data_IF_250336554587
#
_entry.id   IF_250336554587
#
_cell.length_a   1.000
_cell.length_b   1.000
_cell.length_c   1.000
_cell.angle_alpha   90.00
_cell.angle_beta   90.00
_cell.angle_gamma   90.00
#
_symmetry.space_group_name_H-M   'P 1'
#
loop_
_entity.id
_entity.type
_entity.pdbx_description
1 polymer ?
#
# COMPACT_ATOMS: atom_id res chain seq x y z
N UNK A 1 -65.23 -8.43 30.32
CA UNK A 1 -64.91 -6.92 29.85
C UNK A 1 -62.97 -6.68 30.60
N UNK A 2 -62.04 -7.06 30.30
CA UNK A 2 -61.60 -7.14 28.71
C UNK A 2 -61.12 -5.15 28.56
N UNK A 3 -59.98 -4.72 28.75
CA UNK A 3 -59.85 -3.87 28.12
C UNK A 3 -59.12 -2.51 28.81
N UNK A 4 -58.21 -2.66 29.73
CA UNK A 4 -57.16 -1.33 30.19
C UNK A 4 -56.04 -1.77 30.43
N UNK A 5 -55.24 -2.59 29.56
CA UNK A 5 -53.68 -2.97 30.20
C UNK A 5 -52.65 -3.07 28.60
N UNK A 6 -52.53 -1.80 28.03
CA UNK A 6 -52.18 -2.04 26.39
C UNK A 6 -51.72 -0.59 26.49
N UNK A 7 -51.03 -0.40 27.35
CA UNK A 7 -50.49 1.46 26.66
C UNK A 7 -49.07 1.45 27.72
N UNK A 8 -48.07 0.15 27.83
CA UNK A 8 -46.62 0.42 28.19
C UNK A 8 -46.13 0.01 27.00
N UNK A 9 -46.09 -0.43 26.34
CA UNK A 9 -44.93 -1.01 24.65
C UNK A 9 -45.16 -0.09 23.95
N UNK A 10 -45.20 1.04 23.82
CA UNK A 10 -44.33 2.27 22.97
C UNK A 10 -43.71 2.85 22.73
N UNK A 11 -42.34 2.64 23.39
CA UNK A 11 -41.63 3.88 23.87
C UNK A 11 -39.87 3.53 24.31
N UNK A 12 -39.51 2.41 23.30
CA UNK A 12 -38.15 1.67 22.99
C UNK A 12 -37.93 2.10 21.70
N UNK A 13 -38.39 3.47 20.70
CA UNK A 13 -38.07 3.03 19.68
C UNK A 13 -36.63 4.01 19.34
N UNK A 14 -35.58 3.39 19.56
CA UNK A 14 -34.28 3.80 18.87
C UNK A 14 -33.92 5.21 18.82
N UNK A 15 -32.97 5.29 20.08
CA UNK A 15 -31.74 6.09 19.71
C UNK A 15 -30.75 5.15 18.96
N UNK A 16 -30.50 4.76 17.43
CA UNK A 16 -30.01 4.56 16.38
C UNK A 16 -29.61 6.11 15.83
N UNK A 17 -29.10 6.41 16.78
CA UNK A 17 -27.95 7.62 16.14
C UNK A 17 -27.19 6.80 14.87
N UNK A 18 -27.34 7.68 13.56
CA UNK A 18 -26.91 7.58 12.17
C UNK A 18 -25.51 7.82 12.79
N UNK A 19 -24.39 7.64 12.11
CA UNK A 19 -23.12 8.45 11.68
C UNK A 19 -23.53 9.52 11.42
N UNK A 20 -23.28 10.65 12.33
CA UNK A 20 -23.12 12.02 11.87
C UNK A 20 -22.16 12.09 11.09
N UNK A 21 -21.58 11.46 10.66
CA UNK A 21 -20.31 11.66 9.82
C UNK A 21 -20.64 11.38 7.96
N UNK A 22 -20.07 12.35 7.11
CA UNK A 22 -20.27 12.08 5.28
C UNK A 22 -19.78 10.69 5.42
N UNK A 23 -19.87 9.71 4.40
CA UNK A 23 -19.35 8.85 3.73
C UNK A 23 -17.94 8.39 3.87
N UNK A 24 -17.09 9.80 3.43
CA UNK A 24 -15.99 9.68 3.37
C UNK A 24 -15.12 9.76 4.86
N UNK A 25 -15.85 10.25 5.63
CA UNK A 25 -15.02 10.41 7.13
C UNK A 25 -15.63 9.07 7.65
N UNK A 26 -16.61 8.49 7.27
CA UNK A 26 -16.87 6.87 8.27
C UNK A 26 -15.96 6.11 7.42
N UNK A 27 -15.71 6.30 6.57
CA UNK A 27 -14.11 5.39 5.65
C UNK A 27 -13.31 5.67 6.62
N UNK A 28 -12.57 6.71 6.64
CA UNK A 28 -11.31 7.37 7.02
C UNK A 28 -11.70 6.68 8.84
N UNK A 29 -12.38 7.03 9.28
CA UNK A 29 -12.54 6.37 10.97
C UNK A 29 -12.78 4.81 11.06
N UNK A 30 -12.90 4.04 10.27
CA UNK A 30 -12.84 3.05 9.75
C UNK A 30 -11.59 2.24 9.21
N UNK A 31 -10.94 3.43 8.63
CA UNK A 31 -9.74 2.97 7.87
C UNK A 31 -8.65 2.71 9.42
N UNK A 32 -8.73 3.65 9.96
CA UNK A 32 -7.54 3.64 11.44
C UNK A 32 -8.25 2.83 12.39
N UNK A 33 -9.44 2.48 12.82
CA UNK A 33 -9.22 0.88 13.73
C UNK A 33 -8.71 -0.08 12.46
N UNK A 34 -8.95 -0.32 11.55
CA UNK A 34 -8.47 -1.19 10.45
C UNK A 34 -6.91 -1.50 10.73
N UNK A 35 -6.11 -0.20 10.79
CA UNK A 35 -4.87 0.15 10.80
C UNK A 35 -4.24 -0.31 12.00
N UNK A 36 -5.27 -0.03 13.28
CA UNK A 36 -4.86 -0.40 14.85
C UNK A 36 -4.67 -2.28 15.07
N UNK A 37 -6.02 -2.57 14.42
CA UNK A 37 -5.91 -4.13 14.77
C UNK A 37 -5.21 -4.29 14.00
N UNK A 38 -4.93 -4.61 12.63
CA UNK A 38 -4.49 -5.61 12.17
C UNK A 38 -2.61 -5.27 12.39
N UNK A 39 -2.03 -3.50 12.31
CA UNK A 39 -0.87 -3.83 12.86
C UNK A 39 -0.77 -4.16 14.43
N UNK A 40 -1.88 -4.02 15.39
CA UNK A 40 -1.68 -5.03 16.27
C UNK A 40 -1.41 -5.98 16.69
N UNK A 41 -1.98 -6.85 16.04
CA UNK A 41 -1.75 -8.62 15.93
C UNK A 41 -0.61 -8.89 15.14
N UNK A 42 -0.21 -8.12 14.32
CA UNK A 42 0.90 -8.84 13.56
C UNK A 42 1.87 -7.95 13.78
N UNK A 43 2.03 -6.79 14.53
CA UNK A 43 3.16 -6.87 15.43
C UNK A 43 3.82 -8.00 16.12
N UNK A 44 3.17 -8.47 16.70
CA UNK A 44 3.64 -9.61 17.30
C UNK A 44 4.38 -10.39 16.74
N UNK A 45 4.08 -10.76 15.62
CA UNK A 45 4.45 -12.13 14.90
C UNK A 45 5.73 -11.78 13.77
N UNK A 46 5.79 -10.25 13.27
CA UNK A 46 6.32 -10.12 12.07
C UNK A 46 6.91 -8.81 12.13
N UNK A 47 7.06 -8.11 13.58
CA UNK A 47 7.81 -6.83 13.23
C UNK A 47 6.80 -6.09 12.62
N UNK A 48 5.20 -5.60 12.60
CA UNK A 48 5.24 -4.58 11.55
C UNK A 48 5.44 -3.03 11.69
N UNK A 49 5.89 -2.96 13.18
CA UNK A 49 6.15 -1.79 13.01
C UNK A 49 7.59 -1.37 12.38
N UNK A 50 8.62 -2.46 12.39
CA UNK A 50 9.46 -2.11 11.80
C UNK A 50 9.00 -2.16 9.77
N UNK A 51 8.42 -2.64 9.43
CA UNK A 51 8.11 -3.08 7.99
C UNK A 51 6.90 -1.37 7.72
N UNK A 52 6.23 -0.82 8.49
CA UNK A 52 5.57 0.45 8.34
C UNK A 52 6.53 1.44 8.71
N UNK A 53 7.73 1.88 9.27
CA UNK A 53 9.00 2.87 9.10
C UNK A 53 9.42 2.78 8.08
N UNK A 54 9.47 1.44 7.32
CA UNK A 54 9.91 1.52 6.10
C UNK A 54 9.15 2.11 4.36
N UNK A 55 7.53 1.84 4.93
CA UNK A 55 6.41 2.34 4.10
C UNK A 55 6.83 3.60 3.52
N UNK A 56 6.34 3.80 2.32
CA UNK A 56 6.24 5.31 1.77
C UNK A 56 5.04 5.50 1.37
N UNK A 57 4.06 4.43 1.70
CA UNK A 57 2.39 5.37 1.89
C UNK A 57 1.76 3.87 2.39
N UNK A 58 0.25 3.84 2.52
CA UNK A 58 -0.21 2.72 2.97
C UNK A 58 -1.89 2.65 2.45
N UNK A 59 -2.05 2.23 1.95
CA UNK A 59 -3.82 1.35 1.52
C UNK A 59 -4.65 0.84 2.28
N UNK A 60 -5.37 1.28 2.61
CA UNK A 60 -6.32 0.88 3.85
C UNK A 60 -7.71 0.53 3.56
N UNK A 61 -8.02 -0.26 3.26
CA UNK A 61 -9.64 -0.88 2.67
C UNK A 61 -10.07 -1.92 3.88
N UNK A 62 -10.54 -0.66 4.76
CA UNK A 62 -11.43 -1.54 5.74
C UNK A 62 -12.46 -2.55 5.83
N UNK A 63 -12.99 -2.79 4.46
CA UNK A 63 -13.97 -3.35 4.34
C UNK A 63 -14.18 -3.50 2.72
N UNK A 64 -13.27 -4.98 2.32
CA UNK A 64 -13.87 -5.35 0.82
C UNK A 64 -14.85 -6.79 1.10
N UNK A 65 -15.88 -6.84 0.39
CA UNK A 65 -16.76 -8.23 0.20
C UNK A 65 -16.09 -8.84 -1.15
N UNK A 66 -15.86 -10.14 -1.04
CA UNK A 66 -16.01 -11.05 -1.89
C UNK A 66 -17.08 -12.04 -2.05
N UNK A 67 -17.36 -12.49 -3.20
CA UNK A 67 -18.21 -13.65 -3.88
C UNK A 67 -18.14 -14.31 -4.33
N UNK A 68 -18.25 -15.66 -5.17
CA UNK A 68 -17.76 -16.60 -5.85
C UNK A 68 -18.69 -17.67 -6.15
N UNK A 69 -18.64 -17.90 -6.99
CA UNK A 69 -19.22 -19.48 -7.99
C UNK A 69 -18.72 -20.16 -8.80
N UNK A 70 -17.39 -20.27 -9.62
CA UNK A 70 -16.65 -20.95 -10.61
C UNK A 70 -16.27 -19.04 -11.00
N UNK A 71 -17.17 -18.17 -11.12
CA UNK A 71 -16.53 -16.67 -11.21
C UNK A 71 -17.46 -15.93 -10.39
N UNK A 72 -16.27 -14.61 -10.16
CA UNK A 72 -16.40 -13.90 -8.72
C UNK A 72 -16.41 -12.56 -9.14
N UNK A 73 -16.53 -12.02 -7.65
CA UNK A 73 -15.78 -10.52 -7.54
C UNK A 73 -15.79 -10.27 -5.90
N UNK A 74 -14.70 -8.69 -6.10
CA UNK A 74 -14.76 -8.37 -5.33
C UNK A 74 -15.10 -6.80 -5.11
N UNK A 75 -15.52 -6.32 -4.63
CA UNK A 75 -16.18 -5.24 -4.11
C UNK A 75 -15.60 -4.29 -2.63
N UNK A 76 -15.42 -3.16 -2.58
CA UNK A 76 -15.08 -2.03 -1.10
C UNK A 76 -14.22 -0.98 -1.77
N UNK A 77 -14.50 -0.14 -0.47
CA UNK A 77 -13.50 1.40 -0.31
C UNK A 77 -12.77 1.37 0.32
N UNK A 78 -11.62 2.10 -0.21
CA UNK A 78 -10.72 1.97 0.40
C UNK A 78 -9.56 3.63 0.64
N UNK A 79 -8.90 3.58 1.52
CA UNK A 79 -7.93 5.27 1.47
C UNK A 79 -6.51 5.08 1.33
N UNK A 80 -5.53 5.53 0.58
CA UNK A 80 -4.88 5.92 -0.10
C UNK A 80 -3.77 7.29 0.95
N UNK A 81 -3.28 6.74 1.92
CA UNK A 81 -2.15 7.81 2.78
C UNK A 81 -0.31 7.96 2.44
N UNK A 82 -0.05 8.62 1.90
CA UNK A 82 1.80 8.79 1.72
C UNK A 82 2.03 9.09 3.02
N UNK A 83 3.65 8.80 2.79
CA UNK A 83 4.19 9.26 3.89
C UNK A 83 5.85 10.01 3.53
N UNK A 84 6.02 11.14 3.67
CA UNK A 84 6.77 11.98 3.31
C UNK A 84 7.90 11.77 3.82
N UNK A 85 9.45 12.24 3.72
CA UNK A 85 10.79 11.57 4.15
C UNK A 85 10.78 12.12 5.26
N UNK A 86 10.24 13.32 6.30
CA UNK A 86 10.28 13.62 7.04
C UNK A 86 9.10 12.47 8.14
N UNK A 87 8.74 11.81 8.08
CA UNK A 87 7.71 10.38 8.28
C UNK A 87 6.50 11.11 8.94
N UNK A 88 5.85 12.01 8.18
CA UNK A 88 4.61 12.69 8.32
C UNK A 88 3.55 11.64 7.37
N UNK A 89 2.55 11.44 7.55
CA UNK A 89 1.65 10.71 7.15
C UNK A 89 0.56 11.86 6.07
N UNK A 90 0.28 11.69 4.47
CA UNK A 90 -0.77 12.42 4.11
C UNK A 90 -1.89 12.56 4.94
N UNK A 91 -3.19 13.37 4.91
CA UNK A 91 -4.30 13.24 4.64
C UNK A 91 -4.63 12.26 3.25
N UNK A 92 -6.01 11.33 3.68
CA UNK A 92 -6.21 10.30 3.08
C UNK A 92 -7.25 10.83 1.51
N UNK A 93 -6.59 10.09 0.16
CA UNK A 93 -7.29 10.17 -1.16
C UNK A 93 -8.15 9.00 -0.88
N UNK A 94 -8.94 9.30 -1.36
CA UNK A 94 -10.52 7.81 -1.74
C UNK A 94 -9.88 7.26 -2.99
N UNK A 95 -10.16 5.88 -2.98
CA UNK A 95 -10.16 5.00 -3.86
C UNK A 95 -11.76 4.04 -3.69
N UNK A 96 -12.61 3.38 -4.76
CA UNK A 96 -12.98 2.27 -4.67
C UNK A 96 -12.06 1.52 -5.24
N UNK A 97 -11.95 -0.10 -4.91
CA UNK A 97 -11.71 -1.09 -5.18
C UNK A 97 -12.47 -1.97 -6.07
N UNK A 98 -12.22 -3.10 -7.16
CA UNK A 98 -12.98 -3.70 -7.69
C UNK A 98 -12.08 -5.27 -8.05
N UNK A 99 -12.66 -6.33 -8.11
CA UNK A 99 -11.88 -7.75 -8.51
C UNK A 99 -13.12 -8.45 -9.72
N UNK A 100 -12.22 -8.88 -10.13
CA UNK A 100 -13.25 -10.07 -10.68
C UNK A 100 -12.23 -11.32 -10.83
N UNK A 101 -12.88 -12.53 -10.68
CA UNK A 101 -11.91 -13.46 -10.36
C UNK A 101 -12.94 -15.07 -11.23
N UNK A 102 -11.92 -15.80 -12.06
CA UNK A 102 -12.54 -17.13 -12.49
C UNK A 102 -11.91 -18.02 -11.99
N UNK A 103 -12.63 -19.24 -11.45
CA UNK A 103 -11.82 -20.43 -11.18
C UNK A 103 -12.36 -21.77 -10.87
N UNK A 104 -11.77 -22.27 -10.25
CA UNK A 104 -12.23 -23.55 -8.94
C UNK A 104 -12.40 -22.75 -7.62
N UNK A 105 -13.37 -21.83 -7.46
CA UNK A 105 -13.42 -20.56 -6.34
C UNK A 105 -15.37 -20.57 -6.25
N UNK A 106 -15.55 -21.07 -4.49
CA UNK A 106 -16.40 -20.71 -4.08
C UNK A 106 -16.48 -20.22 -2.57
N UNK A 107 -17.52 -19.56 -2.30
CA UNK A 107 -17.50 -18.53 -1.37
C UNK A 107 -18.17 -17.49 -0.98
N UNK A 108 -18.05 -16.76 0.11
CA UNK A 108 -18.38 -15.36 0.85
C UNK A 108 -17.55 -15.11 1.87
N UNK A 109 -16.62 -14.02 1.62
CA UNK A 109 -15.76 -13.53 2.69
C UNK A 109 -15.96 -11.93 2.60
N UNK A 110 -16.05 -11.34 3.71
CA UNK A 110 -15.71 -9.70 4.32
C UNK A 110 -13.93 -10.09 4.89
N UNK A 111 -13.38 -8.60 4.09
CA UNK A 111 -11.99 -8.74 4.50
C UNK A 111 -11.34 -6.97 4.93
N UNK A 112 -10.66 -7.06 5.43
CA UNK A 112 -10.16 -5.60 5.95
C UNK A 112 -8.45 -5.62 5.72
N UNK A 113 -7.69 -5.12 4.53
CA UNK A 113 -6.69 -5.11 3.89
C UNK A 113 -5.87 -3.72 4.26
N UNK A 114 -4.45 -4.37 4.86
CA UNK A 114 -3.94 -3.07 4.40
C UNK A 114 -2.50 -3.44 3.52
N UNK A 115 -2.70 -2.45 2.75
CA UNK A 115 -1.27 -2.53 1.52
C UNK A 115 -0.97 -1.13 2.00
N UNK A 116 0.90 -2.02 2.72
CA UNK A 116 1.86 -1.49 3.03
C UNK A 116 2.77 -1.10 1.44
N UNK A 117 2.70 0.10 0.80
CA UNK A 117 3.27 0.63 -0.44
C UNK A 117 5.19 0.72 0.76
N UNK A 118 5.85 0.32 -0.44
CA UNK A 118 6.98 0.33 -0.15
C UNK A 118 8.15 0.85 -0.85
N UNK A 119 7.69 1.40 -2.02
CA UNK A 119 8.08 2.22 -3.06
C UNK A 119 7.82 3.54 -3.66
N UNK A 120 7.84 4.19 -4.35
CA UNK A 120 7.12 5.37 -4.73
C UNK A 120 6.25 5.09 -6.23
N UNK A 121 7.06 4.17 -6.70
CA UNK A 121 6.39 3.33 -7.96
C UNK A 121 5.01 2.62 -7.39
N UNK A 122 5.18 1.81 -6.43
CA UNK A 122 4.13 1.39 -5.82
C UNK A 122 3.07 2.18 -5.42
N UNK A 123 3.28 3.60 -4.70
CA UNK A 123 2.30 4.59 -4.96
C UNK A 123 1.72 5.35 -6.32
N UNK A 124 2.75 5.32 -7.12
CA UNK A 124 2.48 6.42 -8.56
C UNK A 124 1.54 5.04 -9.12
N UNK A 125 1.30 4.07 -8.75
CA UNK A 125 0.84 3.05 -10.07
C UNK A 125 -0.33 2.68 -9.09
N UNK A 126 -0.79 2.96 -7.51
CA UNK A 126 -2.23 2.71 -7.40
C UNK A 126 -3.07 4.39 -7.97
N UNK A 127 -1.91 5.36 -7.46
CA UNK A 127 -2.51 6.69 -7.81
C UNK A 127 -2.88 6.56 -9.51
N UNK A 128 -2.23 5.82 -10.35
CA UNK A 128 -2.40 6.25 -11.78
C UNK A 128 -3.21 4.70 -12.18
N UNK A 129 -4.36 4.38 -11.41
CA UNK A 129 -4.83 2.97 -12.05
C UNK A 129 -4.31 2.04 -12.82
N UNK A 130 -2.60 2.03 -12.41
CA UNK A 130 -1.70 1.27 -13.48
C UNK A 130 -1.28 -0.06 -12.12
N UNK A 131 -2.38 -0.16 -11.03
CA UNK A 131 -1.79 -1.32 -10.24
C UNK A 131 -3.51 -2.40 -10.34
N UNK A 132 -2.83 -3.04 -11.63
CA UNK A 132 -3.63 -4.46 -11.49
C UNK A 132 -2.83 -5.83 -11.34
N UNK A 133 -3.70 -6.31 -9.97
CA UNK A 133 -2.75 -7.22 -10.26
C UNK A 133 -2.78 -8.47 -11.02
N UNK A 134 -1.72 -9.00 -11.87
CA UNK A 134 -1.66 -9.69 -12.55
C UNK A 134 -1.11 -9.06 -13.91
N UNK A 135 -1.00 -7.87 -14.81
CA UNK A 135 -1.30 -6.89 -15.91
C UNK A 135 -0.08 -5.81 -15.72
N UNK A 136 0.67 -5.36 -14.19
CA UNK A 136 1.83 -5.10 -14.70
C UNK A 136 2.72 -5.79 -14.25
N UNK A 137 3.43 -6.18 -14.71
CA UNK A 137 4.56 -7.18 -14.28
C UNK A 137 6.06 -6.51 -13.53
N UNK A 138 6.05 -4.73 -13.14
CA UNK A 138 7.25 -4.10 -12.31
C UNK A 138 6.99 -4.18 -11.23
N UNK A 139 5.77 -4.69 -9.73
CA UNK A 139 5.82 -4.69 -8.92
C UNK A 139 5.72 -6.12 -7.97
N UNK A 140 6.55 -5.91 -7.61
CA UNK A 140 6.27 -7.53 -6.44
C UNK A 140 5.42 -7.16 -5.17
N UNK A 141 4.20 -7.98 -5.11
CA UNK A 141 3.36 -8.07 -3.75
C UNK A 141 3.91 -9.28 -3.30
N UNK A 142 3.69 -9.13 -1.69
CA UNK A 142 3.94 -10.61 -0.66
C UNK A 142 2.41 -10.12 0.02
N UNK A 143 2.12 -11.29 0.00
CA UNK A 143 0.84 -11.42 1.20
C UNK A 143 1.28 -11.85 2.85
N UNK A 144 0.54 -11.09 3.48
CA UNK A 144 1.35 -11.45 4.85
C UNK A 144 0.40 -12.34 5.96
N UNK A 145 0.21 -13.05 6.21
CA UNK A 145 -0.98 -13.50 7.48
C UNK A 145 -1.57 -14.97 7.46
N UNK A 146 -1.54 -15.89 5.93
CA UNK A 146 -1.73 -16.78 5.75
C UNK A 146 -1.71 -18.02 6.81
N UNK A 147 -2.35 -19.08 7.10
CA UNK A 147 -2.27 -20.36 7.37
C UNK A 147 -1.14 -21.03 7.21
N UNK A 148 -0.36 -20.70 7.71
CA UNK A 148 1.56 -21.50 7.13
C UNK A 148 2.58 -20.67 7.51
N UNK A 149 3.29 -21.03 7.87
CA UNK A 149 4.50 -20.96 8.60
C UNK A 149 5.61 -20.65 7.05
N UNK A 150 4.91 -19.79 6.77
CA UNK A 150 6.12 -19.35 5.26
C UNK A 150 5.93 -17.94 4.96
N UNK A 151 6.87 -17.44 6.15
CA UNK A 151 7.58 -16.65 5.90
C UNK A 151 8.19 -15.70 7.00
N UNK A 152 9.23 -16.58 7.63
CA UNK A 152 10.26 -16.16 8.34
C UNK A 152 11.47 -15.66 7.61
N UNK A 153 11.27 -15.51 6.51
CA UNK A 153 12.32 -15.15 5.74
C UNK A 153 11.63 -13.86 4.84
N UNK A 154 12.07 -12.71 4.80
CA UNK A 154 12.61 -11.69 4.16
C UNK A 154 12.32 -11.54 3.02
N UNK A 155 10.79 -10.85 2.74
CA UNK A 155 11.00 -10.35 1.39
C UNK A 155 11.09 -8.69 1.40
N UNK A 156 12.53 -8.51 1.50
CA UNK A 156 13.27 -7.13 1.95
C UNK A 156 12.89 -6.60 0.36
N UNK A 157 12.55 -7.14 -0.75
CA UNK A 157 12.66 -6.44 -2.19
C UNK A 157 11.02 -6.73 -2.65
N UNK A 158 10.13 -6.94 -1.61
CA UNK A 158 8.22 -6.35 -2.50
C UNK A 158 8.33 -4.79 -2.29
N UNK A 159 7.75 -4.55 -3.64
CA UNK A 159 7.37 -2.92 -3.60
C UNK A 159 6.11 -3.29 -2.64
N UNK A 160 5.20 -4.11 -2.52
CA UNK A 160 3.71 -3.83 -1.70
C UNK A 160 4.25 -5.26 -1.27
N UNK A 161 3.39 -4.70 0.52
CA UNK A 161 3.65 -6.43 1.76
C UNK A 161 1.85 -5.57 1.89
N UNK A 162 1.06 -6.66 1.76
CA UNK A 162 -0.22 -6.82 2.05
C UNK A 162 -0.75 -7.68 3.09
N UNK A 163 -1.05 -6.92 4.25
CA UNK A 163 -1.73 -7.33 5.11
C UNK A 163 -3.35 -7.47 5.12
N UNK A 164 -4.28 -8.87 5.38
CA UNK A 164 -4.98 -8.69 5.74
C UNK A 164 -5.71 -9.76 6.42
N UNK A 165 -6.70 -9.26 6.70
CA UNK A 165 -7.65 -10.37 7.81
C UNK A 165 -9.56 -10.07 7.28
N UNK A 166 -9.75 -11.73 7.18
CA UNK A 166 -11.10 -12.07 6.67
C UNK A 166 -11.86 -13.35 7.34
N UNK A 167 -13.16 -12.98 7.27
CA UNK A 167 -14.25 -13.63 8.13
C UNK A 167 -14.92 -14.23 6.87
N UNK A 168 -15.19 -15.43 6.90
CA UNK A 168 -16.25 -15.65 5.96
C UNK A 168 -15.58 -17.32 5.73
N UNK A 169 -16.36 -18.25 4.54
CA UNK A 169 -15.73 -19.06 3.80
C UNK A 169 -15.38 -19.16 2.65
N UNK A 170 -14.32 -18.91 2.20
CA UNK A 170 -13.87 -18.79 0.86
C UNK A 170 -12.64 -19.85 0.20
N UNK A 171 -13.34 -20.77 -0.53
CA UNK A 171 -12.00 -21.93 -1.18
C UNK A 171 -11.82 -22.21 -2.42
N UNK A 172 -11.05 -22.32 -3.03
CA UNK A 172 -10.65 -22.27 -4.09
C UNK A 172 -9.20 -22.01 -4.78
N UNK A 173 -9.10 -22.10 -6.08
CA UNK A 173 -8.02 -21.92 -7.01
C UNK A 173 -8.10 -20.28 -8.18
N UNK A 174 -8.25 -19.55 -8.00
CA UNK A 174 -8.53 -18.24 -9.17
C UNK A 174 -7.68 -17.69 -9.77
N UNK A 175 -7.90 -17.10 -10.90
CA UNK A 175 -7.40 -16.06 -11.47
C UNK A 175 -8.03 -15.05 -11.22
N UNK A 176 -7.40 -13.83 -10.76
CA UNK A 176 -7.68 -12.60 -9.82
C UNK A 176 -6.94 -11.25 -10.81
N UNK A 177 -8.35 -10.78 -11.42
CA UNK A 177 -7.72 -9.12 -11.75
C UNK A 177 -8.50 -8.35 -11.18
N UNK A 178 -7.64 -6.91 -10.72
CA UNK A 178 -8.22 -6.14 -9.85
C UNK A 178 -7.91 -5.06 -10.52
N UNK A 179 -9.00 -3.72 -9.91
CA UNK A 179 -9.38 -2.11 -10.57
C UNK A 179 -9.46 -1.47 -8.92
N UNK A 180 -8.21 -0.25 -9.28
CA UNK A 180 -7.92 0.64 -8.07
C UNK A 180 -8.45 2.28 -8.97
N UNK A 181 -9.64 2.87 -8.93
CA UNK A 181 -10.43 3.56 -8.94
C UNK A 181 -10.16 4.66 -7.80
N UNK A 182 -9.20 6.30 -8.61
CA UNK A 182 -9.78 7.31 -7.30
C UNK A 182 -10.96 7.63 -7.68
N UNK A 183 -11.87 8.14 -6.38
CA UNK A 183 -13.21 8.93 -5.78
C UNK A 183 -12.76 10.44 -6.03
N UNK A 184 -12.99 10.91 -7.13
CA UNK A 184 -12.63 12.42 -7.39
C UNK A 184 -13.87 12.88 -6.31
N UNK A 185 -14.55 12.55 -6.92
CA UNK A 185 -16.22 13.40 -5.99
C UNK A 185 -16.37 13.21 -4.62
N UNK A 186 -15.38 12.28 -3.79
CA UNK A 186 -15.77 11.72 -2.40
C UNK A 186 -14.23 12.56 -2.16
N UNK A 187 -13.10 13.27 -2.90
CA UNK A 187 -12.17 13.82 -2.50
C UNK A 187 -12.65 15.26 -1.98
N UNK A 188 -13.08 15.48 -3.73
CA UNK A 188 -14.04 17.11 -3.64
C UNK A 188 -14.87 16.99 -2.27
N UNK A 189 -15.83 16.24 -1.99
CA UNK A 189 -16.87 16.23 -1.05
C UNK A 189 -16.15 16.52 0.65
N UNK A 190 -14.41 15.95 0.72
CA UNK A 190 -13.97 15.77 1.92
C UNK A 190 -13.06 17.00 2.05
N UNK A 191 -12.50 17.63 1.19
CA UNK A 191 -11.59 18.68 1.01
C UNK A 191 -12.09 19.71 0.97
N UNK A 192 -13.54 19.71 0.29
CA UNK A 192 -14.29 21.03 -0.44
C UNK A 192 -14.00 21.74 -1.31
N UNK A 193 -12.88 21.23 -2.12
CA UNK A 193 -12.67 21.65 -3.30
C UNK A 193 -11.70 20.21 -4.38
N UNK A 194 -11.94 20.44 -5.49
CA UNK A 194 -10.95 19.19 -6.46
C UNK A 194 -10.03 19.63 -6.48
N UNK A 195 -9.48 18.09 -5.87
CA UNK A 195 -7.98 17.68 -5.09
C UNK A 195 -8.02 16.37 -5.89
N UNK A 196 -6.68 16.28 -6.43
CA UNK A 196 -6.34 14.60 -7.00
C UNK A 196 -5.63 14.12 -6.15
N UNK A 197 -5.53 12.66 -6.52
CA UNK A 197 -4.89 11.85 -5.73
C UNK A 197 -3.27 12.24 -5.24
N UNK A 198 -2.95 12.70 -6.34
CA UNK A 198 -1.45 12.96 -6.54
C UNK A 198 -1.41 14.36 -5.80
N UNK A 199 -2.17 15.08 -5.66
CA UNK A 199 -2.30 16.20 -4.77
C UNK A 199 -2.22 16.08 -2.82
N UNK A 200 -2.81 14.88 -2.99
CA UNK A 200 -3.33 14.78 -1.36
C UNK A 200 -1.95 14.02 -0.39
N UNK A 201 -1.56 13.20 -1.49
CA UNK A 201 -0.59 12.07 -0.82
C UNK A 201 0.77 12.23 -1.45
N UNK A 202 0.90 12.63 -2.57
CA UNK A 202 2.61 13.10 -2.47
C UNK A 202 2.92 14.42 -2.60
N UNK A 203 2.03 15.34 -3.12
CA UNK A 203 2.40 16.65 -2.76
C UNK A 203 1.83 17.21 -0.91
N UNK A 204 1.27 16.58 -0.36
CA UNK A 204 0.34 17.12 0.75
C UNK A 204 0.12 18.27 0.72
N UNK A 205 -0.78 18.78 -0.08
CA UNK A 205 -1.39 20.05 -0.83
C UNK A 205 -2.50 20.54 0.25
N UNK A 206 -3.39 19.46 0.74
CA UNK A 206 -4.43 19.89 1.67
C UNK A 206 -3.80 18.75 2.92
N UNK A 207 -4.99 19.28 3.96
CA UNK A 207 -5.16 18.80 5.39
C UNK A 207 -6.79 18.99 5.34
N UNK A 208 -7.40 17.99 6.19
CA UNK A 208 -8.38 17.79 6.80
C UNK A 208 -8.18 16.94 8.64
N UNK A 209 -8.58 17.95 9.48
CA UNK A 209 -8.72 16.72 10.69
C UNK A 209 -9.20 16.08 10.89
N UNK A 210 -10.34 15.62 10.31
CA UNK A 210 -10.97 14.29 10.14
C UNK A 210 -10.06 13.30 10.16
N UNK A 211 -8.73 13.40 9.59
CA UNK A 211 -7.84 11.89 9.11
C UNK A 211 -6.83 12.13 10.05
N UNK A 212 -6.90 12.98 11.21
CA UNK A 212 -6.01 13.12 11.80
C UNK A 212 -5.79 11.65 12.83
N UNK A 213 -6.83 10.86 13.04
CA UNK A 213 -6.92 9.74 14.48
C UNK A 213 -6.55 8.38 13.05
N UNK A 214 -6.73 8.51 11.77
CA UNK A 214 -6.00 7.36 11.03
C UNK A 214 -4.17 8.06 10.76
N UNK A 215 -4.05 9.17 10.85
CA UNK A 215 -2.39 9.48 10.83
C UNK A 215 -1.80 8.86 12.19
N UNK A 216 -2.27 9.49 13.29
CA UNK A 216 -2.25 9.21 14.32
C UNK A 216 -2.09 7.60 14.58
N UNK A 217 -2.40 6.92 14.36
CA UNK A 217 -2.47 5.28 14.01
C UNK A 217 -1.20 5.09 13.60
N UNK A 218 -1.10 5.50 11.86
CA UNK A 218 -0.18 5.00 11.25
C UNK A 218 1.52 5.98 11.99
N UNK A 219 1.31 6.67 12.35
CA UNK A 219 2.73 7.52 13.10
C UNK A 219 2.87 6.46 14.50
N UNK A 220 1.69 6.08 15.00
CA UNK A 220 1.88 5.50 16.57
C UNK A 220 3.20 4.09 15.94
N UNK A 221 3.08 3.05 15.24
CA UNK A 221 3.33 2.07 14.83
C UNK A 221 4.15 2.26 14.07
N UNK A 222 4.78 3.19 12.88
CA UNK A 222 5.10 3.78 12.33
C UNK A 222 6.72 4.24 12.42
N UNK A 223 6.58 5.03 13.57
CA UNK A 223 7.83 5.71 14.32
C UNK A 223 8.50 6.76 13.60
N UNK A 224 9.89 7.14 14.09
CA UNK A 224 10.29 8.20 13.15
C UNK A 224 11.18 7.17 11.81
N UNK A 225 11.87 7.78 10.90
CA UNK A 225 12.11 7.26 9.99
C UNK A 225 13.17 6.30 9.81
N UNK A 226 12.80 5.32 9.57
CA UNK A 226 14.09 4.07 9.48
C UNK A 226 15.03 4.41 8.36
N UNK A 227 16.46 4.81 8.10
CA UNK A 227 17.29 5.04 7.32
C UNK A 227 16.71 3.89 6.03
N UNK A 228 16.57 4.71 4.84
CA UNK A 228 16.30 3.92 3.66
C UNK A 228 17.25 3.04 3.43
N UNK A 229 16.57 1.60 3.57
CA UNK A 229 17.73 0.50 2.90
C UNK A 229 18.22 1.08 1.94
N UNK A 230 19.53 0.93 1.89
CA UNK A 230 20.49 1.30 1.02
C UNK A 230 20.14 0.54 -0.54
N UNK A 231 19.44 1.25 -1.54
CA UNK A 231 19.27 1.35 -2.70
C UNK A 231 20.01 0.34 -2.88
N UNK A 232 19.47 -1.50 -3.38
CA UNK A 232 20.15 -2.53 -3.41
C UNK A 232 21.08 -1.91 -5.05
N UNK A 233 22.74 -1.93 -3.84
CA UNK A 233 23.02 -1.98 -5.13
C UNK A 233 23.13 -2.53 -6.45
N UNK A 234 23.14 -1.27 -7.51
CA UNK A 234 22.95 -1.70 -8.93
C UNK A 234 24.35 -2.83 -8.89
N UNK A 235 24.12 -4.03 -9.46
CA UNK A 235 25.07 -5.07 -9.30
C UNK A 235 26.16 -4.24 -10.36
N UNK A 236 27.33 -4.29 -9.60
CA UNK A 236 28.10 -3.73 -10.72
C UNK A 236 28.34 -3.97 -12.13
N UNK A 237 28.17 -3.56 -13.24
CA UNK A 237 28.06 -3.89 -14.40
C UNK A 237 29.00 -5.28 -14.70
N UNK A 238 28.45 -5.78 -15.71
CA UNK A 238 29.63 -7.51 -16.00
C UNK A 238 30.55 -6.97 -16.66
N UNK A 239 31.77 -7.15 -15.55
CA UNK A 239 33.29 -6.77 -15.82
C UNK A 239 33.33 -7.05 -17.32
N UNK A 240 33.32 -6.15 -18.42
CA UNK A 240 33.31 -6.17 -19.92
C UNK A 240 34.93 -7.34 -20.16
N UNK A 241 34.69 -8.49 -20.47
CA UNK A 241 35.80 -9.46 -21.12
C UNK A 241 36.77 -8.15 -21.27
N UNK A 242 38.46 -8.70 -20.72
CA UNK A 242 39.49 -7.57 -20.84
C UNK A 242 39.80 -7.47 -21.79
N UNK A 243 39.58 -6.35 -22.26
CA UNK A 243 39.66 -5.20 -23.46
C UNK A 243 40.93 -6.16 -24.32
N UNK A 244 41.05 -6.66 -25.42
CA UNK A 244 41.81 -7.22 -26.78
C UNK A 244 41.73 -6.18 -26.99
N UNK A 245 42.87 -5.61 -27.24
CA UNK A 245 43.60 -4.37 -27.98
C UNK A 245 43.15 -5.45 -29.20
N UNK A 246 42.96 -4.11 -30.81
CA UNK A 246 43.06 -4.63 -31.60
C UNK A 246 44.56 -4.50 -31.68
N UNK A 247 45.05 -5.78 -32.46
CA UNK A 247 46.43 -5.96 -32.95
C UNK A 247 47.06 -4.92 -33.61
N UNK A 248 47.79 -3.84 -33.31
CA UNK A 248 48.89 -2.67 -34.19
C UNK A 248 49.99 -3.04 -34.16
N UNK A 249 50.42 -3.52 -35.08
CA UNK A 249 51.84 -3.83 -35.23
C UNK A 249 52.77 -2.54 -34.52
N UNK A 250 53.84 -2.57 -33.36
CA UNK A 250 54.76 -1.75 -32.67
C UNK A 250 55.27 -1.44 -33.86
N UNK A 251 54.98 0.11 -34.25
CA UNK A 251 56.30 0.72 -35.15
C UNK A 251 57.12 1.08 -33.92
N UNK A 252 58.66 0.70 -34.69
CA UNK A 252 59.60 1.55 -33.47
C UNK A 252 59.48 2.47 -33.69
N UNK A 253 59.25 3.29 -32.60
CA UNK A 253 59.72 4.83 -32.63
C UNK A 253 60.98 4.66 -32.33
N UNK A 254 61.80 5.31 -32.63
CA UNK A 254 63.37 5.60 -31.87
C UNK A 254 63.52 6.45 -30.67
N UNK A 255 64.22 6.51 -29.69
CA UNK A 255 63.88 7.28 -28.74
C UNK A 255 64.81 8.32 -28.59
N UNK A 256 63.89 9.41 -28.59
CA UNK A 256 65.20 10.71 -28.47
C UNK A 256 66.44 10.86 -27.93
N UNK A 257 67.46 11.04 -27.79
CA UNK A 257 68.72 10.87 -26.92
C UNK A 257 68.25 12.53 -25.40
N UNK A 258 68.92 11.68 -24.40
CA UNK A 258 68.87 12.47 -23.22
C UNK A 258 69.68 13.94 -23.46
N UNK A 259 69.28 14.95 -22.66
CA UNK A 259 69.89 16.51 -22.64
C UNK A 259 71.28 15.94 -21.98
N UNK A 260 71.93 17.27 -22.27
CA UNK A 260 73.63 17.14 -22.00
C UNK A 260 73.27 17.32 -20.40
N UNK A 261 74.04 16.95 -19.39
CA UNK A 261 74.33 17.70 -18.16
C UNK A 261 74.60 19.24 -17.64
N UNK A 262 74.40 19.92 -16.73
CA UNK A 262 74.72 21.52 -16.74
C UNK A 262 76.28 21.31 -16.30
N UNK A 263 76.74 22.52 -16.94
CA UNK A 263 78.15 23.13 -16.78
C UNK A 263 77.93 23.70 -15.85
N UNK A 264 78.78 24.05 -14.56
CA UNK A 264 78.86 24.83 -13.30
C UNK A 264 78.95 25.90 -13.73
#
# INVERSE_FOLDING_TARGET
MRLVILAALAALSACAGAPTGSAPQALVDRSALTVQEILTEENDRLDAASILRRARGALVCPRTFSAAFFAGGEGGDCVLVGRDAAGSWSSPAFFAVGSGSFGLQAGIRDSQTLLLLMSERAISAVINNSFRFGADASLAVAHVGGSVEAATTTNLGADILAFSRSRGLFAGLSLEGTVMDARPDWNAAYYGREVTPRDIVVNMAVHNPGADPLRAALMRFGGAPAAPPMAAAEPPPPVSAPYRAPGGSVGRAALPPPPPPPRR
#
